data_IF_902636927078
#
_entry.id   IF_902636927078
#
_cell.length_a   1.000
_cell.length_b   1.000
_cell.length_c   1.000
_cell.angle_alpha   90.00
_cell.angle_beta   90.00
_cell.angle_gamma   90.00
#
_symmetry.space_group_name_H-M   'P 1'
#
loop_
_entity.id
_entity.type
_entity.pdbx_description
1 polymer ?
#
# COMPACT_ATOMS: atom_id res chain seq x y z
N UNK A 1 -74.81 -20.33 21.80
CA UNK A 1 -74.29 -19.83 20.18
C UNK A 1 -73.23 -18.85 20.55
N UNK A 2 -71.87 -18.94 20.62
CA UNK A 2 -70.73 -18.35 20.37
C UNK A 2 -70.92 -16.75 20.95
N UNK A 3 -69.85 -16.64 21.93
CA UNK A 3 -68.36 -16.66 21.52
C UNK A 3 -67.62 -16.35 22.97
N UNK A 4 -66.13 -17.22 22.75
CA UNK A 4 -65.31 -17.35 23.55
C UNK A 4 -64.37 -16.01 23.33
N UNK A 5 -64.03 -15.24 24.12
CA UNK A 5 -62.66 -14.46 24.76
C UNK A 5 -61.86 -14.47 25.43
N UNK A 6 -60.73 -15.49 25.09
CA UNK A 6 -59.03 -15.86 25.69
C UNK A 6 -58.65 -14.80 25.93
N UNK A 7 -58.47 -13.93 27.50
CA UNK A 7 -57.31 -13.40 27.73
C UNK A 7 -56.09 -14.07 27.77
N UNK A 8 -55.00 -13.10 26.79
CA UNK A 8 -53.87 -13.03 26.59
C UNK A 8 -52.76 -13.19 27.49
N UNK A 9 -52.26 -14.17 27.54
CA UNK A 9 -50.67 -14.11 28.47
C UNK A 9 -49.97 -14.37 26.97
N UNK A 10 -49.23 -13.29 26.85
CA UNK A 10 -47.85 -13.28 26.38
C UNK A 10 -46.59 -12.79 26.60
N UNK A 11 -46.15 -13.88 27.38
CA UNK A 11 -44.33 -13.47 27.61
C UNK A 11 -44.04 -13.03 26.75
N UNK A 12 -43.28 -12.53 26.60
CA UNK A 12 -42.35 -11.83 25.59
C UNK A 12 -41.02 -11.96 25.77
N UNK A 13 -40.44 -13.46 25.93
CA UNK A 13 -39.30 -13.88 26.04
C UNK A 13 -38.65 -13.78 24.46
N UNK A 14 -38.01 -12.54 24.17
CA UNK A 14 -37.65 -12.82 22.39
C UNK A 14 -36.19 -13.31 22.48
N UNK A 15 -35.98 -14.57 22.29
CA UNK A 15 -34.16 -14.94 22.42
C UNK A 15 -33.66 -14.28 21.31
N UNK A 16 -32.26 -14.39 21.78
CA UNK A 16 -31.36 -13.70 21.31
C UNK A 16 -31.01 -13.94 19.44
N UNK A 17 -31.13 -12.99 18.63
CA UNK A 17 -30.18 -13.23 17.25
C UNK A 17 -29.42 -11.94 17.22
N UNK A 18 -27.77 -12.57 18.04
CA UNK A 18 -26.59 -12.10 17.84
C UNK A 18 -26.66 -11.64 16.21
N UNK A 19 -27.20 -11.03 15.48
CA UNK A 19 -26.54 -10.43 14.45
C UNK A 19 -24.96 -10.48 14.17
N UNK A 20 -24.51 -11.76 14.03
CA UNK A 20 -22.77 -11.84 13.62
C UNK A 20 -22.98 -11.19 12.08
N UNK A 21 -23.16 -9.83 12.33
CA UNK A 21 -22.58 -8.72 11.21
C UNK A 21 -20.95 -9.51 11.44
N UNK A 22 -20.49 -10.17 10.55
CA UNK A 22 -19.48 -10.49 9.88
C UNK A 22 -18.76 -9.10 9.30
N UNK A 23 -18.56 -8.30 10.38
CA UNK A 23 -17.43 -7.21 10.05
C UNK A 23 -16.15 -8.11 9.82
N UNK A 24 -16.23 -8.80 8.27
CA UNK A 24 -14.65 -9.22 7.81
C UNK A 24 -13.86 -7.73 8.14
N UNK A 25 -13.02 -7.76 9.14
CA UNK A 25 -12.30 -6.41 9.48
C UNK A 25 -11.13 -6.52 8.83
N UNK A 26 -11.10 -6.28 7.39
CA UNK A 26 -9.69 -5.92 6.69
C UNK A 26 -9.60 -4.62 7.48
N UNK A 27 -8.99 -4.77 8.42
CA UNK A 27 -7.99 -3.76 8.93
C UNK A 27 -6.74 -3.95 8.30
N UNK A 28 -6.77 -3.79 7.06
CA UNK A 28 -5.63 -2.83 6.32
C UNK A 28 -5.81 -0.95 7.00
N UNK A 29 -5.99 -0.87 7.34
CA UNK A 29 -6.15 0.72 8.29
C UNK A 29 -4.69 1.26 6.81
N UNK A 30 -5.37 2.21 6.06
CA UNK A 30 -4.58 2.87 5.01
C UNK A 30 -3.44 3.96 5.78
N UNK A 31 -2.30 2.88 6.13
CA UNK A 31 -1.63 3.86 7.51
C UNK A 31 -1.25 2.95 8.10
N UNK A 32 -1.03 1.28 7.83
CA UNK A 32 -0.26 0.32 8.82
C UNK A 32 1.36 0.90 8.94
N UNK A 33 1.31 0.90 10.11
CA UNK A 33 3.36 1.46 10.70
C UNK A 33 4.37 0.80 9.72
N UNK A 34 4.05 -0.39 9.08
CA UNK A 34 4.65 -0.97 8.60
C UNK A 34 5.00 -0.84 6.75
N UNK A 35 4.56 0.42 6.13
CA UNK A 35 4.10 0.61 4.98
C UNK A 35 5.58 1.91 4.67
N UNK A 36 5.48 1.60 3.18
CA UNK A 36 6.67 2.99 2.58
C UNK A 36 5.41 3.38 1.02
N UNK A 37 5.37 5.02 1.54
CA UNK A 37 4.70 5.44 -0.39
C UNK A 37 6.10 5.54 -0.83
N UNK A 38 6.09 5.23 -2.32
CA UNK A 38 6.82 5.04 -3.36
C UNK A 38 6.17 6.28 -4.49
N UNK A 39 6.74 7.19 -5.01
CA UNK A 39 6.54 7.81 -5.94
C UNK A 39 6.95 7.23 -7.53
N UNK A 40 5.75 6.69 -8.51
CA UNK A 40 6.20 5.93 -9.32
C UNK A 40 6.08 6.90 -10.46
N UNK A 41 5.21 7.77 -10.85
CA UNK A 41 5.22 9.09 -12.16
C UNK A 41 4.72 10.09 -11.05
N UNK A 42 5.49 11.43 -11.70
CA UNK A 42 5.13 12.44 -11.38
C UNK A 42 4.74 13.52 -12.31
N UNK A 43 3.93 14.35 -12.29
CA UNK A 43 3.33 15.78 -13.16
C UNK A 43 3.47 14.98 -14.36
N UNK A 44 2.52 14.28 -14.82
CA UNK A 44 2.44 13.39 -16.29
C UNK A 44 0.88 13.96 -16.65
N UNK A 45 0.62 14.36 -18.15
CA UNK A 45 -1.02 14.60 -18.50
C UNK A 45 -1.74 13.60 -18.07
N UNK A 46 -1.05 12.39 -18.00
CA UNK A 46 -1.92 11.00 -18.07
C UNK A 46 -1.33 9.99 -17.95
N UNK A 47 -1.62 8.61 -17.52
CA UNK A 47 -1.04 7.55 -17.20
C UNK A 47 -1.76 6.48 -16.91
N UNK A 48 -1.05 5.38 -18.55
CA UNK A 48 -1.91 3.89 -18.67
C UNK A 48 -1.76 3.09 -16.91
N UNK A 49 -3.54 2.90 -16.42
CA UNK A 49 -3.55 2.39 -15.42
C UNK A 49 -4.04 1.19 -15.44
N UNK A 50 -3.51 -0.32 -15.17
CA UNK A 50 -4.52 -1.72 -15.25
C UNK A 50 -4.52 -2.02 -13.63
N UNK A 51 -5.61 -2.38 -13.30
CA UNK A 51 -5.69 -3.42 -12.80
C UNK A 51 -6.28 -4.55 -12.61
N UNK A 52 -5.58 -5.35 -12.34
CA UNK A 52 -5.47 -6.95 -12.53
C UNK A 52 -6.20 -7.55 -11.38
N UNK A 53 -7.77 -7.59 -11.51
CA UNK A 53 -8.72 -8.24 -10.13
C UNK A 53 -10.00 -7.39 -9.97
N UNK A 54 -9.95 -8.10 -8.27
CA UNK A 54 -11.46 -6.96 -7.87
C UNK A 54 -10.56 -5.94 -6.98
N UNK A 55 -11.11 -4.73 -6.77
CA UNK A 55 -10.77 -3.57 -6.43
C UNK A 55 -11.89 -2.56 -6.11
N UNK A 56 -11.40 -1.86 -4.87
CA UNK A 56 -12.50 -0.57 -4.46
C UNK A 56 -11.60 0.81 -4.29
N UNK A 57 -12.93 1.86 -5.40
CA UNK A 57 -12.01 2.72 -5.23
C UNK A 57 -12.26 4.34 -4.12
N UNK A 58 -11.62 4.66 -3.68
CA UNK A 58 -12.01 5.50 -2.40
C UNK A 58 -11.34 7.32 -3.03
N UNK A 59 -12.01 8.21 -2.74
CA UNK A 59 -11.34 9.27 -1.84
C UNK A 59 -10.75 9.40 -1.18
N UNK A 60 -8.92 9.61 -1.23
CA UNK A 60 -8.19 9.38 0.42
C UNK A 60 -8.23 10.83 0.74
N UNK A 61 -9.03 11.85 0.38
CA UNK A 61 -9.05 12.89 1.24
C UNK A 61 -10.14 13.02 2.02
N UNK A 62 -11.53 12.69 1.62
CA UNK A 62 -11.82 12.58 2.63
C UNK A 62 -12.61 10.92 3.44
N UNK A 63 -11.89 9.75 2.83
CA UNK A 63 -12.13 8.58 3.20
C UNK A 63 -13.66 7.93 2.59
N UNK A 64 -14.17 8.60 1.46
CA UNK A 64 -15.04 8.41 1.24
C UNK A 64 -15.13 7.25 -0.04
N UNK A 65 -16.04 6.14 0.57
CA UNK A 65 -16.15 4.84 -1.11
C UNK A 65 -16.83 5.59 -1.82
N UNK A 66 -15.85 5.69 -3.30
CA UNK A 66 -16.66 5.91 -4.36
C UNK A 66 -16.89 4.28 -5.04
N UNK A 67 -16.45 3.57 -4.88
CA UNK A 67 -16.87 2.21 -6.21
C UNK A 67 -15.95 1.23 -5.59
N UNK A 68 -16.75 -0.03 -6.38
CA UNK A 68 -16.49 -1.74 -5.80
C UNK A 68 -16.19 -1.98 -7.83
N UNK A 69 -15.37 -2.50 -8.10
CA UNK A 69 -14.86 -3.20 -9.60
C UNK A 69 -14.66 -4.70 -9.38
N UNK A 70 -15.33 -5.66 -10.06
CA UNK A 70 -15.37 -7.05 -9.67
C UNK A 70 -14.46 -7.67 -10.48
N UNK A 71 -14.14 -7.12 -11.98
CA UNK A 71 -13.36 -7.53 -13.02
C UNK A 71 -12.39 -6.01 -13.43
N UNK A 72 -10.88 -6.69 -13.35
CA UNK A 72 -9.80 -5.74 -13.77
C UNK A 72 -10.19 -4.71 -14.80
N UNK A 73 -9.38 -3.39 -15.08
CA UNK A 73 -9.70 -2.54 -15.83
C UNK A 73 -8.55 -2.00 -16.30
N UNK A 74 -8.41 -1.88 -17.29
CA UNK A 74 -7.03 -1.06 -18.30
C UNK A 74 -7.52 0.09 -18.86
N UNK A 75 -7.28 1.40 -18.53
CA UNK A 75 -7.43 2.56 -19.05
C UNK A 75 -6.21 4.16 -18.30
N UNK A 76 -6.17 4.61 -19.65
CA UNK A 76 -6.02 6.22 -19.15
C UNK A 76 -6.66 6.71 -17.75
N UNK A 77 -5.48 7.20 -16.85
CA UNK A 77 -5.91 8.34 -15.82
C UNK A 77 -5.19 9.83 -16.62
N UNK A 78 -5.98 10.35 -16.43
CA UNK A 78 -5.97 11.63 -16.94
C UNK A 78 -6.84 12.80 -15.64
N UNK A 79 -5.90 13.96 -15.59
CA UNK A 79 -7.18 14.72 -14.87
C UNK A 79 -8.02 15.35 -16.20
N UNK A 80 -9.42 15.84 -15.72
CA UNK A 80 -10.02 16.99 -16.38
C UNK A 80 -10.46 18.00 -15.57
N UNK A 81 -11.41 19.20 -16.25
CA UNK A 81 -11.27 20.28 -15.28
C UNK A 81 -12.28 20.40 -14.05
N UNK A 82 -12.91 19.02 -13.54
CA UNK A 82 -13.60 19.18 -12.54
C UNK A 82 -12.99 17.68 -11.65
N UNK A 83 -12.08 16.97 -11.70
CA UNK A 83 -11.49 15.78 -11.35
C UNK A 83 -10.80 14.81 -11.78
N UNK A 84 -10.93 13.59 -11.79
CA UNK A 84 -10.03 12.61 -12.53
C UNK A 84 -11.50 11.59 -13.73
N UNK A 85 -10.61 11.50 -14.62
CA UNK A 85 -11.31 10.56 -15.74
C UNK A 85 -10.12 9.69 -15.72
N UNK A 86 -10.94 7.86 -15.53
CA UNK A 86 -10.50 6.87 -15.40
C UNK A 86 -11.36 5.91 -16.24
N UNK A 87 -11.99 5.77 -17.25
CA UNK A 87 -13.14 5.52 -18.53
C UNK A 87 -14.21 6.33 -17.81
N UNK A 88 -14.26 6.19 -16.46
CA UNK A 88 -15.75 6.67 -16.32
C UNK A 88 -14.71 8.31 -15.28
N UNK A 89 -15.81 9.16 -15.29
CA UNK A 89 -15.05 10.77 -14.47
C UNK A 89 -16.00 10.37 -13.18
N UNK A 90 -14.68 11.32 -12.22
CA UNK A 90 -15.22 11.44 -11.05
C UNK A 90 -15.17 12.62 -10.55
N UNK A 91 -16.08 13.54 -11.19
CA UNK A 91 -16.28 15.03 -10.40
C UNK A 91 -16.23 15.43 -9.00
N UNK A 92 -15.31 16.51 -9.24
CA UNK A 92 -15.01 16.85 -8.07
C UNK A 92 -14.06 15.93 -7.28
N UNK A 93 -13.55 15.21 -7.58
CA UNK A 93 -12.53 14.09 -6.92
C UNK A 93 -11.09 14.35 -8.23
N UNK A 94 -9.94 14.80 -7.04
CA UNK A 94 -8.42 15.13 -7.70
C UNK A 94 -7.86 14.05 -6.61
N UNK A 95 -8.31 12.78 -6.11
CA UNK A 95 -7.60 12.34 -5.76
C UNK A 95 -8.05 10.61 -5.48
N UNK A 96 -7.61 9.91 -6.15
CA UNK A 96 -8.30 8.39 -6.32
C UNK A 96 -7.24 7.32 -5.30
N UNK A 97 -7.78 6.93 -4.14
CA UNK A 97 -6.77 5.39 -3.71
C UNK A 97 -7.50 4.43 -4.13
N UNK A 98 -6.50 3.34 -5.18
CA UNK A 98 -7.05 2.13 -6.12
C UNK A 98 -6.66 1.14 -4.45
N UNK A 99 -7.74 0.46 -3.95
CA UNK A 99 -7.33 -0.96 -3.01
C UNK A 99 -7.91 -2.12 -3.51
N UNK A 100 -6.78 -3.59 -3.36
CA UNK A 100 -6.79 -4.33 -3.97
C UNK A 100 -8.22 -4.87 -3.08
N UNK A 101 -8.60 -5.71 -4.11
CA UNK A 101 -9.32 -6.65 -3.61
C UNK A 101 -9.04 -7.84 -2.79
N UNK A 102 -8.12 -8.75 -2.68
CA UNK A 102 -7.19 -9.68 -2.68
C UNK A 102 -5.74 -9.33 -2.47
N UNK A 103 -4.66 -10.39 -2.25
CA UNK A 103 -3.52 -10.08 -2.09
C UNK A 103 -2.92 -10.56 -3.78
N UNK A 104 -3.82 -11.24 -4.63
CA UNK A 104 -3.63 -11.59 -6.15
C UNK A 104 -4.31 -10.43 -7.05
N UNK A 105 -4.12 -9.41 -6.08
CA UNK A 105 -4.60 -8.24 -7.22
C UNK A 105 -3.77 -7.04 -7.34
N UNK A 106 -3.31 -7.17 -8.57
CA UNK A 106 -2.10 -6.05 -8.86
C UNK A 106 -2.40 -4.98 -9.37
N UNK A 107 -1.80 -3.79 -9.64
CA UNK A 107 -1.78 -2.57 -10.29
C UNK A 107 -0.75 -2.41 -11.50
N UNK A 108 -0.80 -2.37 -12.46
CA UNK A 108 0.15 -1.90 -13.56
C UNK A 108 -0.15 -0.50 -13.83
N UNK A 109 1.08 0.17 -13.71
CA UNK A 109 0.90 1.69 -13.72
C UNK A 109 2.47 1.98 -14.88
N UNK A 110 1.83 2.07 -16.10
CA UNK A 110 2.58 2.41 -17.21
C UNK A 110 3.65 1.29 -17.82
N UNK A 111 2.65 -0.27 -17.50
CA UNK A 111 3.47 -1.49 -17.63
C UNK A 111 3.72 -2.05 -16.81
N UNK A 112 4.33 -1.33 -15.44
CA UNK A 112 5.15 -1.79 -14.51
C UNK A 112 4.06 -2.28 -13.29
N UNK A 113 3.98 -3.49 -13.36
CA UNK A 113 3.39 -4.57 -11.90
C UNK A 113 3.47 -4.20 -10.51
N UNK A 114 2.75 -3.35 -9.81
CA UNK A 114 2.85 -3.01 -8.04
C UNK A 114 1.39 -3.81 -7.65
N UNK A 115 2.52 -4.18 -6.02
CA UNK A 115 1.14 -4.30 -5.23
C UNK A 115 1.01 -3.71 -4.33
N UNK A 116 0.32 -3.57 -3.43
CA UNK A 116 -0.43 -2.74 -2.34
C UNK A 116 -1.33 -1.36 -2.86
N UNK A 117 -1.43 -0.72 -1.99
CA UNK A 117 -2.32 0.51 -2.60
C UNK A 117 -1.29 1.17 -3.29
N UNK A 118 -2.12 2.15 -4.84
CA UNK A 118 -2.28 2.75 -5.63
C UNK A 118 -2.56 4.36 -5.19
N UNK A 119 -2.35 5.21 -4.87
CA UNK A 119 -2.59 6.16 -4.85
C UNK A 119 -2.31 7.55 -6.37
N UNK A 120 -3.42 8.06 -6.49
CA UNK A 120 -3.55 8.99 -7.96
C UNK A 120 -4.15 10.07 -7.41
N UNK A 121 -2.94 11.56 -7.76
CA UNK A 121 -3.21 12.43 -7.46
C UNK A 121 -3.16 13.65 -8.67
N UNK A 122 -4.35 14.42 -8.87
CA UNK A 122 -4.33 15.38 -9.82
C UNK A 122 -4.22 16.94 -9.23
N UNK A 123 -2.61 17.04 -9.60
CA UNK A 123 -2.07 18.56 -8.80
C UNK A 123 -1.98 19.67 -10.35
N UNK A 124 -2.81 20.54 -9.95
CA UNK A 124 -2.87 21.40 -11.04
C UNK A 124 -2.75 20.81 -12.58
N UNK A 125 -4.07 19.63 -12.72
CA UNK A 125 -4.14 19.22 -13.76
C UNK A 125 -3.47 17.81 -14.26
N UNK A 126 -2.21 18.11 -13.37
CA UNK A 126 -1.16 16.65 -13.69
C UNK A 126 -1.45 15.57 -13.09
N UNK A 127 -1.09 14.62 -13.55
CA UNK A 127 -1.54 13.24 -12.78
C UNK A 127 -0.28 12.90 -12.03
N UNK A 128 0.22 12.59 -10.61
CA UNK A 128 1.11 11.83 -9.94
C UNK A 128 0.56 10.63 -9.33
N UNK A 129 1.40 9.47 -9.43
CA UNK A 129 0.86 8.22 -8.90
C UNK A 129 1.99 7.99 -7.95
N UNK A 130 1.40 7.03 -6.73
CA UNK A 130 2.47 6.51 -5.30
C UNK A 130 1.86 5.38 -5.70
N UNK A 131 2.92 4.30 -5.01
CA UNK A 131 2.40 3.36 -4.55
C UNK A 131 2.82 3.12 -3.14
N UNK A 132 2.13 2.55 -1.96
CA UNK A 132 2.00 2.12 -0.58
C UNK A 132 2.26 0.71 -0.59
N UNK A 133 3.21 0.42 0.09
CA UNK A 133 3.09 -1.31 -0.40
C UNK A 133 4.33 -1.22 1.39
N UNK A 134 4.04 -2.78 1.78
CA UNK A 134 4.82 -3.48 2.74
C UNK A 134 6.48 -3.29 2.77
N UNK A 135 6.71 -3.21 3.72
CA UNK A 135 8.14 -2.98 3.91
C UNK A 135 8.99 -4.05 3.44
N UNK A 136 8.28 -5.95 3.82
CA UNK A 136 8.90 -6.40 3.00
C UNK A 136 8.79 -6.95 1.93
N UNK A 137 7.99 -6.59 1.10
CA UNK A 137 7.37 -6.36 -0.54
C UNK A 137 8.20 -5.53 -1.18
N UNK A 138 8.73 -4.03 -0.44
CA UNK A 138 9.56 -3.15 -1.21
C UNK A 138 11.24 -3.38 -0.85
N UNK A 139 11.46 -4.07 0.14
CA UNK A 139 12.78 -4.39 0.14
C UNK A 139 13.09 -5.95 -1.03
N UNK A 140 12.13 -6.73 -1.13
CA UNK A 140 12.40 -7.83 -2.00
C UNK A 140 12.34 -7.16 -3.70
N UNK A 141 11.45 -6.72 -3.97
CA UNK A 141 11.76 -5.69 -5.11
C UNK A 141 13.48 -4.97 -5.11
N UNK A 142 13.58 -4.11 -4.47
CA UNK A 142 15.08 -3.57 -4.35
C UNK A 142 16.04 -3.94 -4.30
N UNK A 143 16.34 -5.27 -3.36
CA UNK A 143 17.60 -5.83 -3.17
C UNK A 143 17.70 -7.03 -4.30
N UNK A 144 16.37 -8.04 -4.48
CA UNK A 144 16.59 -8.62 -5.95
C UNK A 144 17.10 -7.79 -7.26
N UNK A 145 17.09 -6.39 -7.20
CA UNK A 145 17.98 -5.50 -8.37
C UNK A 145 19.19 -5.05 -8.06
N UNK A 146 19.30 -4.96 -6.91
CA UNK A 146 21.24 -4.97 -6.59
C UNK A 146 22.06 -5.70 -6.43
N UNK A 147 21.25 -7.13 -5.84
CA UNK A 147 22.61 -8.19 -5.49
C UNK A 147 22.74 -8.50 -6.83
N UNK A 148 24.24 -8.60 -7.36
CA UNK A 148 24.56 -9.24 -8.54
C UNK A 148 25.60 -10.74 -7.98
N UNK A 149 25.71 -10.51 -6.79
CA UNK A 149 26.30 -12.05 -6.21
C UNK A 149 25.68 -12.26 -5.10
N UNK A 150 25.61 -14.24 -5.10
CA UNK A 150 24.80 -14.66 -3.81
C UNK A 150 25.80 -13.90 -2.35
N UNK A 151 25.20 -14.05 -1.36
CA UNK A 151 25.53 -13.76 0.31
C UNK A 151 25.41 -14.61 0.86
N UNK A 152 26.19 -15.05 1.74
CA UNK A 152 25.72 -15.93 2.94
C UNK A 152 24.22 -15.54 3.75
N UNK A 153 23.73 -16.00 4.42
CA UNK A 153 22.44 -16.21 5.20
C UNK A 153 22.26 -15.28 6.18
N UNK A 154 23.58 -14.77 6.95
CA UNK A 154 23.79 -13.57 8.04
C UNK A 154 24.29 -12.57 7.23
N UNK A 155 25.40 -12.62 6.40
CA UNK A 155 25.63 -11.47 5.52
C UNK A 155 24.29 -10.66 5.06
N UNK A 156 23.09 -10.90 4.11
CA UNK A 156 21.79 -11.34 3.54
C UNK A 156 21.09 -10.66 4.46
N UNK A 157 20.70 -11.34 5.62
CA UNK A 157 20.23 -10.81 6.87
C UNK A 157 20.36 -9.94 7.66
N UNK A 158 21.82 -9.10 7.69
CA UNK A 158 22.16 -7.97 8.38
C UNK A 158 21.73 -7.05 7.29
N UNK A 159 22.19 -7.23 5.65
CA UNK A 159 21.81 -6.25 4.78
C UNK A 159 20.46 -5.83 4.73
N UNK A 160 19.68 -6.88 4.58
CA UNK A 160 18.11 -6.73 4.89
C UNK A 160 18.07 -5.86 5.96
N UNK A 161 17.83 -5.93 7.17
CA UNK A 161 18.21 -4.86 8.31
C UNK A 161 18.58 -3.83 8.00
N UNK A 162 19.44 -3.55 7.48
CA UNK A 162 20.10 -2.29 7.03
C UNK A 162 19.10 -1.49 6.41
N UNK A 163 18.73 -2.36 4.94
CA UNK A 163 18.23 -1.68 4.00
C UNK A 163 16.24 -1.50 4.71
N UNK A 164 15.98 -2.13 5.43
CA UNK A 164 14.53 -1.96 6.36
C UNK A 164 14.63 -0.63 7.44
N UNK A 165 15.51 -0.63 7.89
CA UNK A 165 16.10 0.75 8.90
C UNK A 165 16.36 2.23 7.64
N UNK A 166 16.86 1.57 6.81
CA UNK A 166 16.93 3.36 5.21
C UNK A 166 15.20 3.18 5.33
N UNK A 167 14.44 2.20 4.78
CA UNK A 167 13.40 2.55 4.41
C UNK A 167 12.40 3.07 5.33
N UNK A 168 12.68 2.29 6.73
CA UNK A 168 11.92 3.48 8.00
C UNK A 168 12.49 4.81 8.15
N UNK A 169 13.33 4.94 8.04
CA UNK A 169 14.31 6.10 8.31
C UNK A 169 13.25 7.51 7.06
N UNK A 170 13.83 6.83 5.74
CA UNK A 170 13.02 8.19 4.71
C UNK A 170 11.58 7.74 4.53
N UNK A 171 10.75 7.12 5.76
CA UNK A 171 9.36 7.17 5.89
C UNK A 171 8.97 8.49 6.37
N UNK A 172 10.03 8.15 7.86
CA UNK A 172 10.00 9.48 9.46
C UNK A 172 10.45 10.70 8.96
N UNK A 173 11.38 10.35 7.76
CA UNK A 173 12.20 12.02 6.98
C UNK A 173 11.14 12.40 5.68
N UNK A 174 9.93 11.71 5.53
CA UNK A 174 9.36 11.83 3.99
C UNK A 174 9.56 13.67 3.96
N UNK A 175 10.04 14.01 2.33
CA UNK A 175 9.89 15.11 1.83
C UNK A 175 8.31 16.10 1.52
N UNK A 176 7.43 15.17 1.95
CA UNK A 176 6.02 15.20 1.51
C UNK A 176 5.17 14.16 2.47
N UNK A 177 4.07 14.93 2.84
CA UNK A 177 2.83 13.82 3.10
C UNK A 177 2.60 12.99 1.89
N UNK A 178 2.99 13.08 0.64
CA UNK A 178 2.29 11.85 -0.44
C UNK A 178 3.25 10.92 -0.30
N UNK A 179 4.67 10.97 -0.15
CA UNK A 179 5.45 10.14 -0.78
C UNK A 179 6.59 10.24 0.23
N UNK A 180 7.27 9.28 0.68
CA UNK A 180 8.55 8.69 1.06
C UNK A 180 9.67 9.30 0.67
N UNK A 181 10.24 8.19 -0.67
CA UNK A 181 10.93 8.12 -1.57
C UNK A 181 10.38 7.93 -3.33
N UNK A 182 11.00 8.81 -3.75
CA UNK A 182 10.74 8.53 -5.73
C UNK A 182 11.50 6.93 -5.80
N UNK A 183 10.95 6.33 -6.79
CA UNK A 183 11.27 4.83 -7.12
C UNK A 183 12.05 4.90 -7.92
N UNK A 184 12.02 5.84 -8.91
CA UNK A 184 13.32 6.47 -9.92
C UNK A 184 14.71 5.87 -9.23
N UNK A 185 14.45 7.18 -8.09
CA UNK A 185 16.08 7.13 -7.29
C UNK A 185 16.27 5.90 -6.59
N UNK A 186 15.61 5.21 -6.25
CA UNK A 186 15.65 4.15 -5.29
C UNK A 186 16.10 3.15 -5.96
N UNK A 187 15.90 2.76 -7.35
CA UNK A 187 15.47 1.46 -8.30
C UNK A 187 14.28 0.49 -8.10
N UNK A 188 13.46 1.52 -7.35
CA UNK A 188 12.12 0.20 -7.24
C UNK A 188 11.38 0.28 -8.66
N UNK A 189 11.18 -1.06 -8.82
CA UNK A 189 10.87 -1.62 -9.81
C UNK A 189 9.10 -2.75 -10.10
N UNK A 190 8.71 -2.46 -8.64
CA UNK A 190 7.44 -3.53 -8.90
C UNK A 190 8.04 -4.84 -8.52
N UNK A 191 7.00 -5.53 -8.61
CA UNK A 191 6.63 -7.31 -8.65
C UNK A 191 7.14 -8.34 -9.77
N UNK A 192 7.24 -7.54 -10.78
CA UNK A 192 7.49 -8.33 -11.86
C UNK A 192 8.22 -9.56 -11.81
N UNK A 193 9.75 -8.97 -11.10
CA UNK A 193 11.22 -9.68 -10.70
C UNK A 193 10.83 -10.40 -9.84
N UNK A 194 10.06 -10.80 -8.51
CA UNK A 194 9.97 -10.99 -7.61
C UNK A 194 9.53 -12.35 -7.63
N UNK A 195 10.60 -13.50 -6.95
CA UNK A 195 10.42 -14.45 -6.66
C UNK A 195 9.85 -15.19 -5.23
N UNK A 196 8.75 -15.42 -4.70
CA UNK A 196 8.01 -15.34 -3.49
C UNK A 196 8.72 -16.24 -2.46
N UNK A 197 9.35 -17.55 -3.52
CA UNK A 197 10.03 -18.67 -3.07
C UNK A 197 11.56 -18.50 -3.31
N UNK A 198 12.41 -17.28 -3.20
CA UNK A 198 13.31 -17.21 -2.76
C UNK A 198 14.35 -17.28 -1.81
N UNK A 199 15.61 -17.39 -1.96
CA UNK A 199 16.44 -17.21 -0.50
C UNK A 199 16.12 -16.40 0.25
N UNK A 200 16.13 -14.78 -0.79
CA UNK A 200 16.14 -13.33 -0.53
C UNK A 200 14.71 -13.14 0.35
N UNK A 201 13.26 -13.61 -0.04
CA UNK A 201 12.39 -13.77 0.51
C UNK A 201 12.42 -14.47 1.63
N UNK A 202 12.56 -15.73 2.25
CA UNK A 202 13.16 -16.36 3.27
C UNK A 202 13.78 -15.35 4.50
N UNK A 203 14.75 -14.82 3.79
CA UNK A 203 15.89 -13.91 4.73
C UNK A 203 15.17 -12.81 5.12
N UNK A 204 14.06 -11.94 4.27
CA UNK A 204 13.23 -10.93 4.05
C UNK A 204 12.11 -11.11 5.09
N UNK A 205 11.43 -12.51 5.53
CA UNK A 205 10.46 -12.75 6.36
C UNK A 205 11.24 -12.90 7.73
N UNK A 206 11.82 -14.37 7.58
CA UNK A 206 12.64 -14.59 9.22
C UNK A 206 13.17 -13.31 9.79
N UNK A 207 14.05 -12.00 9.03
CA UNK A 207 14.45 -10.89 9.69
C UNK A 207 12.89 -9.96 9.90
N UNK A 208 11.52 -9.89 9.66
CA UNK A 208 10.41 -9.42 9.87
C UNK A 208 10.07 -8.11 10.70
N UNK A 209 10.50 -6.95 11.22
CA UNK A 209 10.66 -5.92 11.71
C UNK A 209 11.41 -5.75 12.47
N UNK A 210 12.83 -6.35 12.03
CA UNK A 210 14.50 -5.79 12.73
C UNK A 210 14.78 -4.92 11.94
N UNK A 211 14.89 -3.80 12.54
CA UNK A 211 15.52 -2.67 11.91
C UNK A 211 16.90 -2.22 13.52
N UNK A 212 17.60 -1.52 13.01
CA UNK A 212 18.90 -0.74 14.05
C UNK A 212 18.13 0.34 14.49
N UNK A 213 18.16 0.77 15.65
CA UNK A 213 18.22 2.33 16.23
C UNK A 213 19.42 2.79 17.05
N UNK A 214 19.49 4.22 16.73
CA UNK A 214 20.38 4.51 17.79
C UNK A 214 20.19 4.78 19.39
N UNK A 215 18.69 4.71 19.67
CA UNK A 215 18.30 4.53 20.90
C UNK A 215 17.90 3.26 21.47
N UNK A 216 17.46 2.94 22.89
CA UNK A 216 17.22 1.85 23.33
C UNK A 216 15.74 1.50 23.00
N UNK A 217 14.90 0.71 22.41
CA UNK A 217 13.72 0.48 22.27
C UNK A 217 12.67 0.95 23.17
N UNK A 218 12.70 1.04 24.48
CA UNK A 218 12.07 1.47 25.26
C UNK A 218 11.59 2.98 25.40
N UNK A 219 12.49 3.48 24.34
CA UNK A 219 12.32 5.37 24.49
C UNK A 219 12.51 5.98 22.94
N UNK A 220 11.47 4.61 21.93
CA UNK A 220 10.98 4.74 20.64
C UNK A 220 12.01 4.59 19.35
N UNK A 221 11.67 3.88 18.69
CA UNK A 221 12.72 3.80 17.22
C UNK A 221 13.16 5.05 16.80
N UNK A 222 14.57 5.00 16.70
CA UNK A 222 15.39 6.26 16.31
C UNK A 222 16.48 5.43 15.00
N UNK A 223 15.74 5.00 13.94
CA UNK A 223 16.24 4.55 12.86
C UNK A 223 17.40 5.72 12.26
N UNK A 224 18.53 5.16 11.49
CA UNK A 224 19.56 6.31 11.07
C UNK A 224 19.84 5.78 9.51
N UNK A 225 20.25 7.18 8.72
CA UNK A 225 20.35 6.31 7.15
C UNK A 225 22.03 5.44 7.24
N UNK A 226 21.38 4.13 6.94
CA UNK A 226 22.41 3.12 6.83
C UNK A 226 23.30 3.38 5.65
N UNK A 227 23.30 4.32 4.35
CA UNK A 227 23.49 4.80 3.12
C UNK A 227 25.55 5.83 4.31
N UNK A 228 26.11 4.81 3.79
CA UNK A 228 27.35 5.76 4.17
C UNK A 228 28.00 6.46 3.19
N UNK A 229 27.84 8.22 3.67
CA UNK A 229 28.55 9.06 2.64
C UNK A 229 30.03 8.53 2.28
N UNK A 230 29.88 8.74 1.23
CA UNK A 230 31.62 8.82 0.56
C UNK A 230 31.88 10.47 1.13
N UNK A 231 32.66 10.22 2.55
CA UNK A 231 33.10 11.68 2.80
C UNK A 231 33.85 12.31 1.46
N UNK A 232 33.45 13.72 0.84
CA UNK A 232 34.47 14.58 0.20
C UNK A 232 35.93 14.29 0.13
N UNK A 233 36.54 13.75 -0.41
CA UNK A 233 38.21 13.54 -0.79
C UNK A 233 38.00 15.59 -1.07
N UNK A 234 38.91 15.50 0.48
CA UNK A 234 39.14 17.28 0.64
C UNK A 234 40.75 17.41 0.67
#
# INVERSE_FOLDING_TARGET
MFLIRLSLILTMLCGMSLQAGLFERVDRNPGSKNTIKVLLVHDKPGVMVEVKGKYRIFDPNTNKYLTTRFLGKRKLIQAIRDGIKWGEEFPGIHQLLIVPGNEETTTLVDGIEYRGLVYVYDIGGAISVVNEIDYDDYLNSLITNKLKRELPKEALAAYVIAERTLALYRTMHAPSPYWAVRGDWVGYQGIAIINPKSFLAEVIAETRNMVMSEEDSFQGIKPFPSVWKKESES
#
